data_IF_426719090829
#
_entry.id   IF_426719090829
#
_cell.length_a   1.000
_cell.length_b   1.000
_cell.length_c   1.000
_cell.angle_alpha   90.00
_cell.angle_beta   90.00
_cell.angle_gamma   90.00
#
_symmetry.space_group_name_H-M   'P 1'
#
loop_
_entity.id
_entity.type
_entity.pdbx_description
1 polymer ?
#
# COMPACT_ATOMS: atom_id res chain seq x y z
N UNK A 1 -9.03 51.70 42.21
CA UNK A 1 -9.25 50.47 43.31
C UNK A 1 -10.40 49.94 43.42
N UNK A 2 -10.56 48.94 42.50
CA UNK A 2 -11.96 47.44 42.68
C UNK A 2 -12.27 47.71 41.46
N UNK A 3 -11.73 47.82 40.16
CA UNK A 3 -12.34 47.17 38.72
C UNK A 3 -11.44 46.14 38.23
N UNK A 4 -10.57 45.61 38.45
CA UNK A 4 -9.52 44.99 37.65
C UNK A 4 -9.80 43.44 38.45
N UNK A 5 -10.58 43.18 39.54
CA UNK A 5 -10.64 41.73 39.91
C UNK A 5 -11.63 41.18 39.54
N UNK A 6 -12.49 41.67 38.76
CA UNK A 6 -14.32 40.60 38.07
C UNK A 6 -13.68 40.12 37.30
N UNK A 7 -12.45 40.48 36.13
CA UNK A 7 -12.03 39.74 35.05
C UNK A 7 -11.80 38.39 35.75
N UNK A 8 -11.06 38.33 36.76
CA UNK A 8 -10.20 37.08 37.68
C UNK A 8 -11.15 35.88 37.87
N UNK A 9 -12.22 36.22 38.18
CA UNK A 9 -12.91 35.06 38.48
C UNK A 9 -13.88 34.43 37.57
N UNK A 10 -13.82 35.04 36.91
CA UNK A 10 -14.64 34.40 35.49
C UNK A 10 -14.32 33.18 34.87
N UNK A 11 -12.82 32.90 35.11
CA UNK A 11 -11.78 31.96 33.71
C UNK A 11 -11.51 31.02 34.64
N UNK A 12 -12.10 30.63 36.08
CA UNK A 12 -12.13 29.97 36.70
C UNK A 12 -12.99 28.33 37.04
N UNK A 13 -13.74 28.19 35.58
CA UNK A 13 -14.98 27.28 35.79
C UNK A 13 -14.78 26.08 34.06
N UNK A 14 -14.17 26.01 33.32
CA UNK A 14 -14.47 25.12 32.74
C UNK A 14 -12.85 24.58 32.27
N UNK A 15 -12.89 23.67 33.68
CA UNK A 15 -12.22 22.56 33.33
C UNK A 15 -12.83 21.20 32.90
N UNK A 16 -12.82 21.09 31.88
CA UNK A 16 -13.29 20.03 31.07
C UNK A 16 -12.99 18.82 31.74
N UNK A 17 -13.59 17.93 32.54
CA UNK A 17 -13.10 16.44 32.72
C UNK A 17 -13.46 16.00 31.48
N UNK A 18 -12.02 15.77 30.61
CA UNK A 18 -11.80 14.99 29.58
C UNK A 18 -11.92 13.51 30.39
N UNK A 19 -13.02 12.94 30.25
CA UNK A 19 -13.33 11.65 30.91
C UNK A 19 -12.18 10.95 29.75
N UNK A 20 -11.20 10.49 30.03
CA UNK A 20 -10.14 9.96 29.42
C UNK A 20 -10.79 8.65 29.67
N UNK A 21 -11.06 8.15 28.87
CA UNK A 21 -11.91 6.56 28.87
C UNK A 21 -10.51 5.74 28.44
N UNK A 22 -10.51 4.84 29.22
CA UNK A 22 -9.20 3.80 28.33
C UNK A 22 -9.72 3.12 27.44
N UNK A 23 -9.17 3.22 26.62
CA UNK A 23 -9.70 2.54 25.26
C UNK A 23 -8.89 0.61 25.09
N UNK A 24 -9.66 0.47 24.64
CA UNK A 24 -9.22 -1.66 24.11
C UNK A 24 -9.49 -1.72 22.38
N UNK A 25 -8.35 -2.38 21.94
CA UNK A 25 -8.20 -2.25 20.57
C UNK A 25 -8.07 -4.18 20.46
N UNK A 26 -9.33 -4.81 19.50
CA UNK A 26 -9.31 -5.92 18.72
C UNK A 26 -8.78 -6.40 17.70
N UNK A 27 -8.15 -6.78 16.95
CA UNK A 27 -6.89 -7.56 17.41
C UNK A 27 -6.20 -6.88 18.37
N UNK A 28 -4.89 -7.49 19.64
CA UNK A 28 -4.32 -6.34 20.18
C UNK A 28 -3.02 -5.84 19.70
N UNK A 29 -1.96 -5.13 20.14
CA UNK A 29 -0.66 -5.17 19.47
C UNK A 29 -0.57 -4.08 18.37
N UNK A 30 -1.21 -3.75 17.93
CA UNK A 30 -1.97 -2.11 16.29
C UNK A 30 -1.74 -3.51 15.39
N UNK A 31 -2.74 -4.78 15.79
CA UNK A 31 -2.86 -5.55 14.45
C UNK A 31 -4.17 -5.35 14.04
N UNK A 32 -4.33 -5.85 12.74
CA UNK A 32 -5.80 -5.75 12.27
C UNK A 32 -5.97 -6.86 11.25
N UNK A 33 -7.30 -7.33 10.78
CA UNK A 33 -7.56 -8.30 10.10
C UNK A 33 -7.79 -7.44 8.53
N UNK A 34 -7.65 -7.39 7.89
CA UNK A 34 -7.85 -7.18 6.64
C UNK A 34 -8.00 -5.37 6.90
N UNK A 35 -7.26 -5.02 7.76
CA UNK A 35 -7.26 -3.41 8.03
C UNK A 35 -8.37 -3.01 8.94
N UNK A 36 -8.93 -3.91 9.20
CA UNK A 36 -10.05 -3.59 10.33
C UNK A 36 -9.97 -4.12 11.97
N UNK A 37 -10.07 -3.47 13.01
CA UNK A 37 -9.82 -3.33 14.18
C UNK A 37 -10.88 -3.14 15.04
N UNK A 38 -11.64 -3.54 16.06
CA UNK A 38 -12.23 -2.81 17.07
C UNK A 38 -11.55 -2.29 18.30
N UNK A 39 -12.77 -1.19 18.25
CA UNK A 39 -12.32 -0.27 19.44
C UNK A 39 -13.13 -0.04 20.39
N UNK A 40 -13.20 -0.16 21.90
CA UNK A 40 -13.87 -0.26 23.11
C UNK A 40 -13.72 0.44 24.27
N UNK A 41 -14.77 0.99 24.22
CA UNK A 41 -14.32 1.87 26.25
C UNK A 41 -14.35 0.81 27.16
N UNK A 42 -13.06 1.02 28.13
CA UNK A 42 -13.24 0.53 29.42
C UNK A 42 -13.43 1.37 30.41
N UNK A 43 -14.58 0.83 31.25
CA UNK A 43 -14.32 1.07 32.44
C UNK A 43 -13.70 1.83 33.64
N UNK A 44 -14.00 1.80 34.94
CA UNK A 44 -12.56 1.86 35.84
C UNK A 44 -12.45 0.62 36.67
N UNK A 45 -13.14 -0.25 36.27
CA UNK A 45 -12.68 -1.57 36.23
C UNK A 45 -12.23 -2.67 35.00
N UNK A 46 -11.72 -1.90 34.08
CA UNK A 46 -11.08 -2.09 32.95
C UNK A 46 -11.81 -3.21 32.34
N UNK A 47 -13.24 -3.11 32.35
CA UNK A 47 -14.41 -4.05 31.56
C UNK A 47 -14.60 -3.34 30.33
N UNK A 48 -15.19 -3.88 29.04
CA UNK A 48 -15.61 -3.20 28.25
C UNK A 48 -17.02 -3.11 28.16
N UNK A 49 -17.05 -1.84 27.89
CA UNK A 49 -18.52 -1.12 28.30
C UNK A 49 -18.54 -0.08 26.73
N UNK A 50 -20.31 -0.17 26.61
CA UNK A 50 -20.63 0.13 25.26
C UNK A 50 -21.20 2.07 25.55
N UNK A 51 -19.78 2.81 24.92
CA UNK A 51 -19.63 3.91 25.43
C UNK A 51 -20.15 5.06 24.11
N UNK A 52 -20.18 4.47 22.64
CA UNK A 52 -19.87 5.51 21.73
C UNK A 52 -21.30 5.43 21.15
N UNK A 53 -21.98 6.42 20.91
CA UNK A 53 -23.14 6.76 19.98
C UNK A 53 -22.39 6.30 18.00
N UNK A 54 -23.24 6.81 17.42
CA UNK A 54 -22.59 6.81 15.65
C UNK A 54 -22.01 7.75 15.38
N UNK A 55 -21.91 8.77 15.93
CA UNK A 55 -21.28 10.08 15.81
C UNK A 55 -19.87 10.13 15.98
N UNK A 56 -20.14 9.53 17.50
CA UNK A 56 -18.91 10.14 18.52
C UNK A 56 -17.74 8.54 17.74
N UNK A 57 -18.19 6.90 17.63
CA UNK A 57 -17.86 6.35 16.97
C UNK A 57 -16.51 6.73 15.76
N UNK A 58 -17.73 7.64 14.71
CA UNK A 58 -16.53 7.92 13.74
C UNK A 58 -15.84 8.88 14.00
N UNK A 59 -15.89 10.11 15.23
CA UNK A 59 -14.74 10.73 15.75
C UNK A 59 -13.73 10.12 16.22
N UNK A 60 -14.33 9.21 17.23
CA UNK A 60 -13.12 8.13 17.73
C UNK A 60 -12.03 7.64 16.40
N UNK A 61 -12.91 7.10 15.42
CA UNK A 61 -11.79 5.84 14.19
C UNK A 61 -10.93 7.64 13.88
N UNK A 62 -11.58 8.40 13.56
CA UNK A 62 -10.92 9.86 12.75
C UNK A 62 -9.65 10.10 13.80
N UNK A 63 -9.91 10.68 15.02
CA UNK A 63 -9.12 10.67 16.30
C UNK A 63 -7.61 9.51 16.56
N UNK A 64 -8.08 8.42 16.01
CA UNK A 64 -6.84 7.35 15.86
C UNK A 64 -6.38 7.82 14.29
N UNK A 65 -6.50 8.59 13.73
CA UNK A 65 -5.60 8.94 12.11
C UNK A 65 -6.15 7.61 11.36
N UNK A 66 -7.33 6.89 11.27
CA UNK A 66 -8.11 6.10 10.23
C UNK A 66 -9.61 6.08 10.21
N UNK A 67 -10.27 5.10 9.57
CA UNK A 67 -11.49 5.97 8.68
C UNK A 67 -12.28 4.77 9.67
N UNK A 68 -13.63 5.41 9.83
CA UNK A 68 -14.81 3.82 9.85
C UNK A 68 -15.03 2.90 9.41
N UNK A 69 -14.93 1.68 9.58
CA UNK A 69 -15.10 0.46 8.48
C UNK A 69 -16.24 0.53 8.23
N UNK A 70 -16.55 0.27 6.76
CA UNK A 70 -17.20 0.19 5.82
C UNK A 70 -17.81 -1.48 6.17
N UNK A 71 -19.33 -1.56 5.91
CA UNK A 71 -20.03 -3.16 5.74
C UNK A 71 -19.20 -4.04 5.34
N UNK A 72 -18.71 -3.42 4.11
CA UNK A 72 -17.68 -4.62 2.83
C UNK A 72 -16.12 -4.86 3.59
N UNK A 73 -15.66 -4.02 4.43
CA UNK A 73 -14.55 -3.94 5.28
C UNK A 73 -14.03 -5.21 6.10
N UNK A 74 -15.38 -4.88 6.93
CA UNK A 74 -16.12 -5.58 8.03
C UNK A 74 -16.36 -7.05 7.48
N UNK A 75 -17.03 -6.99 6.61
CA UNK A 75 -17.19 -8.67 6.12
C UNK A 75 -15.92 -9.27 5.17
N UNK A 76 -15.28 -8.59 4.81
CA UNK A 76 -13.41 -8.85 4.41
C UNK A 76 -13.02 -9.36 5.62
N UNK A 77 -12.73 -8.58 6.07
CA UNK A 77 -12.14 -8.86 8.00
C UNK A 77 -12.46 -10.31 8.20
N UNK A 78 -14.07 -10.89 8.40
CA UNK A 78 -14.61 -11.60 9.01
C UNK A 78 -14.25 -13.20 7.76
N UNK A 79 -14.41 -12.46 6.72
CA UNK A 79 -13.63 -14.01 5.75
C UNK A 79 -12.32 -14.38 6.03
N UNK A 80 -11.11 -13.29 6.34
CA UNK A 80 -10.35 -14.01 6.91
C UNK A 80 -10.22 -14.03 8.41
N UNK A 81 -11.33 -14.27 9.18
CA UNK A 81 -11.46 -14.83 10.54
C UNK A 81 -11.80 -13.63 11.51
N UNK A 82 -12.11 -12.30 11.40
CA UNK A 82 -12.22 -11.41 12.57
C UNK A 82 -13.84 -12.22 13.00
N UNK A 83 -13.71 -12.48 14.12
CA UNK A 83 -14.67 -12.60 15.24
C UNK A 83 -15.29 -11.31 16.45
N UNK A 84 -16.41 -11.10 17.29
CA UNK A 84 -16.39 -10.55 18.14
C UNK A 84 -17.55 -11.28 18.67
N UNK A 85 -17.62 -11.13 20.36
CA UNK A 85 -19.61 -10.91 20.91
C UNK A 85 -20.22 -9.29 20.76
N UNK A 86 -19.62 -8.69 20.70
CA UNK A 86 -19.56 -7.35 20.65
C UNK A 86 -20.23 -6.41 19.38
N UNK A 87 -21.57 -5.68 19.89
CA UNK A 87 -21.89 -5.28 18.91
C UNK A 87 -20.77 -3.89 18.25
N UNK A 88 -20.62 -3.50 17.12
CA UNK A 88 -20.00 -2.12 16.43
C UNK A 88 -20.44 -1.64 15.79
N UNK A 89 -20.35 -0.20 16.01
CA UNK A 89 -20.60 0.79 14.59
C UNK A 89 -19.78 0.80 13.34
N UNK A 90 -20.37 0.81 12.00
CA UNK A 90 -19.78 0.47 10.99
C UNK A 90 -20.37 2.28 10.43
N UNK A 91 -19.77 2.34 9.05
CA UNK A 91 -20.04 3.64 8.99
C UNK A 91 -21.59 3.63 8.07
N UNK A 92 -21.77 2.61 7.55
CA UNK A 92 -23.01 2.81 7.16
C UNK A 92 -24.70 3.00 8.01
N UNK A 93 -23.90 3.02 9.52
CA UNK A 93 -24.83 4.02 10.58
C UNK A 93 -25.72 2.13 11.17
N UNK A 94 -24.95 1.18 11.31
CA UNK A 94 -25.44 0.11 11.44
C UNK A 94 -24.84 -0.60 12.44
N UNK A 95 -24.64 -1.14 13.57
CA UNK A 95 -24.26 -2.26 14.68
C UNK A 95 -24.13 -3.45 14.26
N UNK A 96 -22.75 -4.12 13.91
CA UNK A 96 -22.75 -5.22 13.48
C UNK A 96 -21.66 -5.98 14.77
N UNK A 97 -22.33 -7.69 14.81
CA UNK A 97 -21.34 -8.58 15.30
C UNK A 97 -20.46 -9.48 13.86
N UNK A 98 -19.35 -9.59 13.82
CA UNK A 98 -18.58 -10.45 13.02
C UNK A 98 -18.83 -11.95 13.78
N UNK A 99 -19.10 -12.84 13.23
CA UNK A 99 -19.14 -14.38 13.79
C UNK A 99 -19.16 -15.47 12.54
N UNK A 100 -17.35 -15.91 13.10
CA UNK A 100 -17.39 -17.09 12.08
C UNK A 100 -17.66 -18.25 12.97
N UNK A 101 -17.84 -19.21 13.92
CA UNK A 101 -18.51 -19.51 14.88
C UNK A 101 -19.90 -19.02 15.38
N UNK A 102 -21.33 -20.10 15.28
CA UNK A 102 -21.87 -19.55 16.22
C UNK A 102 -21.72 -20.14 17.58
N UNK A 103 -22.40 -19.19 18.57
CA UNK A 103 -22.21 -18.71 20.46
C UNK A 103 -23.48 -18.84 20.88
N UNK A 104 -24.32 -19.38 21.41
CA UNK A 104 -25.86 -19.41 22.07
C UNK A 104 -25.84 -17.99 22.75
N UNK A 105 -24.57 -17.62 23.54
CA UNK A 105 -24.79 -16.36 23.97
C UNK A 105 -24.40 -15.07 22.78
N UNK A 106 -24.24 -15.18 21.60
CA UNK A 106 -23.67 -14.14 20.79
C UNK A 106 -24.08 -13.60 19.67
N UNK A 107 -24.50 -13.18 18.48
CA UNK A 107 -25.13 -12.62 17.36
C UNK A 107 -26.66 -13.71 17.09
N UNK A 108 -27.31 -13.94 18.32
CA UNK A 108 -28.25 -14.21 18.10
C UNK A 108 -28.30 -16.41 17.81
N UNK A 109 -26.83 -16.64 17.93
CA UNK A 109 -26.40 -18.42 17.32
C UNK A 109 -26.66 -17.89 16.03
N UNK A 110 -26.02 -17.01 15.52
CA UNK A 110 -25.71 -17.15 14.11
C UNK A 110 -24.66 -16.38 13.82
N UNK A 111 -23.84 -17.17 12.21
CA UNK A 111 -22.63 -17.00 11.80
C UNK A 111 -23.13 -15.41 10.60
N UNK A 112 -21.64 -15.78 10.33
CA UNK A 112 -21.97 -14.26 9.12
C UNK A 112 -21.96 -12.68 9.85
N UNK A 113 -21.79 -11.75 9.41
CA UNK A 113 -21.76 -10.17 9.58
C UNK A 113 -23.72 -10.28 10.54
N UNK A 114 -23.83 -10.31 11.40
CA UNK A 114 -24.86 -9.86 12.55
C UNK A 114 -25.17 -8.36 12.37
N UNK A 115 -26.14 -7.73 11.67
CA UNK A 115 -26.61 -6.70 11.86
C UNK A 115 -27.80 -6.64 12.63
N UNK A 116 -27.57 -5.03 12.65
CA UNK A 116 -28.73 -4.00 13.90
C UNK A 116 -29.28 -2.51 13.32
N UNK A 117 -29.84 -2.44 12.93
CA UNK A 117 -30.12 -1.02 12.72
C UNK A 117 -31.06 -0.60 13.64
N UNK A 118 -30.07 -0.12 14.68
CA UNK A 118 -30.40 0.48 15.82
C UNK A 118 -30.43 1.98 15.60
N UNK A 119 -30.89 2.77 17.11
CA UNK A 119 -31.12 4.16 16.89
C UNK A 119 -29.58 4.46 16.96
N UNK A 120 -29.24 5.84 16.46
CA UNK A 120 -27.53 6.51 15.96
C UNK A 120 -27.40 6.83 17.83
N UNK A 121 -28.42 6.99 18.44
CA UNK A 121 -28.34 7.72 19.87
C UNK A 121 -27.59 6.24 21.06
N UNK A 122 -28.14 5.28 20.55
CA UNK A 122 -27.74 3.99 20.94
C UNK A 122 -26.38 3.87 21.28
N UNK A 123 -25.75 3.31 22.46
CA UNK A 123 -24.02 3.54 22.41
C UNK A 123 -23.81 2.09 22.17
N UNK A 124 -22.59 1.66 21.47
CA UNK A 124 -21.85 0.61 21.31
C UNK A 124 -20.53 0.27 21.27
N UNK A 125 -19.51 -0.49 20.39
CA UNK A 125 -18.28 0.06 20.42
C UNK A 125 -18.36 0.51 18.89
N UNK A 126 -16.41 0.66 18.24
CA UNK A 126 -16.63 0.82 17.06
C UNK A 126 -15.91 -0.18 16.04
N UNK A 127 -15.70 -0.55 15.14
CA UNK A 127 -14.98 -1.25 14.17
C UNK A 127 -14.59 0.31 13.03
N UNK A 128 -13.01 0.49 13.66
CA UNK A 128 -12.26 1.34 12.90
C UNK A 128 -11.65 0.23 11.39
N UNK A 129 -11.19 1.21 10.72
CA UNK A 129 -10.65 0.77 9.17
C UNK A 129 -9.06 1.28 8.52
N UNK A 130 -8.13 0.69 8.64
CA UNK A 130 -6.20 1.23 8.12
C UNK A 130 -6.37 0.38 7.29
N UNK A 131 -6.21 1.77 6.31
CA UNK A 131 -5.49 1.27 4.87
C UNK A 131 -4.29 0.80 4.80
N UNK A 132 -3.61 1.30 5.19
CA UNK A 132 -1.81 0.53 5.17
C UNK A 132 -1.71 -0.77 6.03
N UNK A 133 -2.77 -0.95 6.28
CA UNK A 133 -2.74 -2.42 6.93
C UNK A 133 -2.75 -3.36 5.79
N UNK A 134 -3.92 -3.34 4.78
CA UNK A 134 -4.06 -3.92 3.95
C UNK A 134 -3.64 -4.24 2.78
N UNK A 135 -2.52 -3.55 2.18
CA UNK A 135 -1.38 -3.39 1.75
C UNK A 135 -0.20 -4.37 2.47
N UNK A 136 0.23 -4.26 3.58
CA UNK A 136 1.48 -5.10 3.96
C UNK A 136 0.81 -6.11 4.49
N UNK A 137 -0.62 -6.96 4.77
CA UNK A 137 -1.27 -8.23 4.50
C UNK A 137 -1.19 -8.82 3.25
N UNK A 138 -1.90 -8.03 1.84
CA UNK A 138 -1.79 -8.00 0.60
C UNK A 138 -0.37 -8.70 -0.15
N UNK A 139 0.71 -8.16 0.18
CA UNK A 139 2.29 -8.25 0.47
C UNK A 139 2.64 -9.65 1.07
N UNK A 140 2.37 -9.93 1.90
CA UNK A 140 2.36 -11.22 2.75
C UNK A 140 1.84 -12.46 2.00
N UNK A 141 0.49 -12.62 1.38
CA UNK A 141 -0.17 -13.78 0.59
C UNK A 141 0.78 -13.56 -0.77
N UNK A 142 1.04 -12.29 -1.94
CA UNK A 142 1.92 -12.66 -2.85
C UNK A 142 3.09 -13.16 -2.42
N UNK A 143 3.62 -13.00 -1.14
CA UNK A 143 5.16 -14.06 -0.84
C UNK A 143 5.00 -14.94 -0.65
N UNK A 144 3.77 -15.81 -0.49
CA UNK A 144 3.78 -17.34 -0.15
C UNK A 144 3.36 -17.87 -1.49
N UNK A 145 3.58 -17.33 -2.64
CA UNK A 145 3.53 -18.47 -4.19
C UNK A 145 4.98 -17.96 -4.51
N UNK A 146 5.89 -18.68 -3.88
CA UNK A 146 7.07 -18.58 -4.95
C UNK A 146 7.34 -20.30 -4.56
N UNK A 147 6.48 -21.00 -6.20
CA UNK A 147 7.37 -21.62 -6.93
C UNK A 147 6.86 -21.70 -8.57
N UNK A 148 7.26 -20.89 -9.76
CA UNK A 148 7.07 -21.24 -10.88
C UNK A 148 7.84 -20.31 -11.76
N UNK A 149 8.99 -20.53 -12.47
CA UNK A 149 9.40 -19.95 -13.15
C UNK A 149 9.54 -18.20 -12.95
N UNK A 150 10.80 -17.57 -13.45
CA UNK A 150 11.48 -16.34 -13.99
C UNK A 150 11.55 -15.07 -13.61
N UNK A 151 11.93 -14.43 -13.16
CA UNK A 151 12.31 -13.04 -12.78
C UNK A 151 12.95 -12.99 -11.51
N UNK A 152 13.50 -13.73 -10.13
CA UNK A 152 14.11 -12.91 -9.53
C UNK A 152 15.33 -13.76 -9.51
N UNK A 153 16.11 -14.45 -10.28
CA UNK A 153 17.67 -14.92 -10.55
C UNK A 153 18.36 -13.88 -11.52
N UNK A 154 18.09 -12.71 -12.03
CA UNK A 154 19.04 -11.67 -13.01
C UNK A 154 19.94 -10.76 -11.86
N UNK A 155 19.34 -10.56 -10.40
CA UNK A 155 20.65 -9.71 -10.19
C UNK A 155 21.45 -10.49 -9.43
N UNK A 156 21.81 -11.71 -9.09
CA UNK A 156 22.75 -12.42 -8.54
C UNK A 156 23.55 -13.11 -9.91
N UNK A 157 22.71 -13.58 -10.63
CA UNK A 157 23.80 -13.81 -11.98
C UNK A 157 24.33 -12.87 -13.45
N UNK A 158 23.64 -11.36 -12.53
CA UNK A 158 24.76 -10.60 -12.85
C UNK A 158 26.29 -10.49 -12.31
N UNK A 159 26.14 -10.14 -11.36
CA UNK A 159 27.70 -9.65 -10.52
C UNK A 159 28.65 -11.29 -10.86
N UNK A 160 28.21 -12.20 -10.47
CA UNK A 160 28.88 -13.50 -10.96
C UNK A 160 29.51 -13.81 -12.17
N UNK A 161 28.51 -13.46 -13.35
CA UNK A 161 28.90 -13.29 -14.59
C UNK A 161 29.80 -12.10 -15.08
N UNK A 162 29.60 -11.03 -14.40
CA UNK A 162 30.55 -9.70 -14.37
C UNK A 162 32.19 -10.69 -14.19
N UNK A 163 31.82 -10.80 -12.82
CA UNK A 163 33.05 -11.34 -11.80
C UNK A 163 33.99 -12.44 -12.85
N UNK A 164 33.15 -13.60 -13.69
CA UNK A 164 33.90 -14.19 -14.33
C UNK A 164 34.49 -13.18 -15.79
N UNK A 165 33.69 -12.54 -16.07
CA UNK A 165 34.10 -12.18 -17.43
C UNK A 165 35.55 -11.15 -17.30
N UNK A 166 35.53 -10.86 -16.20
CA UNK A 166 36.51 -9.58 -15.47
C UNK A 166 37.51 -10.65 -15.70
N UNK A 167 37.85 -11.96 -14.66
CA UNK A 167 38.73 -12.70 -14.37
C UNK A 167 38.99 -13.55 -15.70
N UNK A 168 38.22 -13.80 -16.39
CA UNK A 168 38.50 -14.62 -17.79
C UNK A 168 39.57 -13.04 -18.56
N UNK A 169 39.16 -12.23 -18.74
CA UNK A 169 39.48 -11.06 -19.68
C UNK A 169 41.08 -10.67 -18.77
N UNK A 170 41.39 -10.44 -17.67
CA UNK A 170 42.64 -10.46 -16.58
C UNK A 170 43.43 -11.62 -17.07
N UNK A 171 42.78 -12.69 -17.29
CA UNK A 171 43.68 -13.75 -17.67
C UNK A 171 44.02 -14.41 -18.99
N UNK A 172 43.35 -13.86 -19.77
CA UNK A 172 43.60 -13.45 -21.45
C UNK A 172 44.42 -12.18 -21.38
N UNK A 173 44.71 -11.33 -20.86
CA UNK A 173 45.84 -10.01 -21.12
C UNK A 173 46.92 -10.32 -20.42
N UNK A 174 46.68 -11.51 -19.36
CA UNK A 174 48.29 -12.12 -18.72
C UNK A 174 48.57 -13.32 -19.84
N UNK A 175 47.97 -13.80 -20.16
CA UNK A 175 48.61 -14.56 -21.43
C UNK A 175 49.01 -14.53 -22.88
N UNK A 176 47.81 -13.07 -23.17
CA UNK A 176 48.32 -12.30 -24.55
C UNK A 176 49.75 -11.31 -23.82
N UNK A 177 50.20 -10.75 -22.87
CA UNK A 177 51.22 -9.99 -22.56
C UNK A 177 52.63 -11.01 -22.74
N UNK A 178 52.22 -12.19 -21.98
CA UNK A 178 53.43 -13.38 -22.05
C UNK A 178 53.50 -13.98 -24.06
N UNK A 179 52.38 -13.72 -24.35
CA UNK A 179 52.70 -13.70 -26.13
C UNK A 179 52.73 -12.95 -27.02
N UNK A 180 53.08 -11.46 -26.38
CA UNK A 180 53.44 -10.25 -26.88
C UNK A 180 54.57 -9.39 -26.23
N UNK A 181 55.66 -11.01 -25.87
CA UNK A 181 57.61 -10.45 -25.81
C UNK A 181 57.50 -11.50 -26.69
N UNK A 182 57.17 -11.84 -27.64
CA UNK A 182 57.95 -12.60 -28.57
C UNK A 182 57.87 -12.37 -29.92
N UNK A 183 59.04 -11.96 -30.84
CA UNK A 183 58.86 -11.92 -31.43
C UNK A 183 58.58 -10.67 -32.75
N UNK A 184 59.81 -9.49 -32.78
CA UNK A 184 60.25 -8.63 -33.84
C UNK A 184 60.64 -9.01 -35.02
N UNK A 185 60.23 -9.00 -36.24
CA UNK A 185 61.06 -8.41 -37.21
C UNK A 185 59.82 -7.44 -38.42
N UNK A 186 61.05 -5.99 -38.11
CA UNK A 186 60.70 -5.01 -38.81
C UNK A 186 60.13 -4.80 -40.31
N UNK A 187 59.76 -3.33 -40.85
CA UNK A 187 59.56 -2.98 -41.87
C UNK A 187 58.55 -3.05 -42.75
N UNK A 188 57.93 -1.92 -43.12
CA UNK A 188 58.35 -0.89 -43.62
C UNK A 188 57.06 0.17 -43.35
N UNK A 189 57.83 1.88 -42.82
CA UNK A 189 57.02 2.85 -43.17
C UNK A 189 56.97 3.73 -44.47
N UNK A 190 55.70 4.40 -44.70
CA UNK A 190 55.62 5.33 -45.65
C UNK A 190 54.36 6.09 -45.41
N UNK A 191 54.35 7.12 -45.13
CA UNK A 191 53.67 8.73 -45.17
C UNK A 191 51.89 8.71 -46.04
N UNK A 192 50.91 9.26 -45.45
CA UNK A 192 50.85 10.92 -45.85
C UNK A 192 50.05 11.19 -45.09
N UNK A 193 50.27 12.69 -44.82
CA UNK A 193 49.54 13.82 -44.28
C UNK A 193 48.13 14.29 -44.51
N UNK A 194 47.61 15.05 -43.51
CA UNK A 194 46.36 16.15 -43.99
C UNK A 194 45.34 16.01 -44.87
N UNK A 195 44.65 16.52 -44.72
CA UNK A 195 43.32 17.58 -44.83
C UNK A 195 42.44 17.28 -45.74
N UNK A 196 40.99 17.53 -44.82
CA UNK A 196 39.95 18.49 -45.60
C UNK A 196 39.49 18.68 -46.70
N UNK A 197 37.98 18.80 -47.07
CA UNK A 197 37.27 19.77 -47.90
C UNK A 197 36.57 18.68 -48.62
N UNK A 198 35.38 19.18 -48.24
CA UNK A 198 34.35 19.23 -49.21
C UNK A 198 33.25 18.01 -50.00
N UNK A 199 32.06 18.05 -49.86
CA UNK A 199 31.17 17.55 -50.65
C UNK A 199 30.73 18.23 -52.29
N UNK A 200 30.60 17.50 -53.60
CA UNK A 200 29.47 17.97 -54.06
C UNK A 200 28.92 16.59 -55.22
N UNK A 201 27.98 17.28 -55.97
CA UNK A 201 27.04 16.13 -56.57
C UNK A 201 27.28 15.66 -57.82
N UNK A 202 26.54 14.41 -58.57
CA UNK A 202 25.66 14.18 -59.16
C UNK A 202 25.15 13.11 -59.50
N UNK A 203 23.95 13.51 -59.55
CA UNK A 203 22.48 13.54 -60.21
C UNK A 203 22.05 12.52 -61.69
N UNK A 204 21.03 12.06 -61.44
CA UNK A 204 19.75 11.11 -62.21
C UNK A 204 19.57 9.87 -61.24
N UNK A 205 18.39 9.31 -61.71
CA UNK A 205 17.10 9.66 -62.20
C UNK A 205 15.94 9.26 -62.01
N UNK A 206 14.81 10.04 -61.72
CA UNK A 206 13.49 9.17 -61.43
C UNK A 206 13.00 8.94 -62.91
N UNK A 207 11.38 8.58 -62.76
CA UNK A 207 10.41 8.93 -63.15
C UNK A 207 9.41 8.59 -62.79
N UNK A 208 8.16 9.54 -61.87
CA UNK A 208 7.05 9.86 -62.28
C UNK A 208 6.27 8.42 -62.22
N UNK A 209 4.58 8.72 -61.70
CA UNK A 209 3.89 9.76 -61.77
C UNK A 209 2.82 9.70 -60.64
N UNK A 210 2.05 10.78 -60.68
CA UNK A 210 1.20 11.21 -59.68
C UNK A 210 -0.55 10.48 -59.69
N UNK A 211 -1.12 10.53 -58.09
CA UNK A 211 -1.90 11.12 -57.99
C UNK A 211 -2.87 11.09 -56.91
N UNK A 212 -3.38 11.78 -56.11
CA UNK A 212 -4.04 11.80 -54.93
C UNK A 212 -5.79 11.81 -55.73
N UNK A 213 -6.44 11.45 -54.49
CA UNK A 213 -7.38 11.61 -53.85
C UNK A 213 -8.61 11.05 -52.95
N UNK A 214 -8.97 11.24 -52.40
CA UNK A 214 -10.10 11.07 -51.29
C UNK A 214 -11.49 10.94 -51.71
N UNK A 215 -12.15 10.04 -50.62
CA UNK A 215 -13.65 10.74 -50.44
C UNK A 215 -14.62 9.48 -50.25
N UNK A 216 -15.50 9.68 -48.82
CA UNK A 216 -16.72 9.50 -48.13
C UNK A 216 -17.19 8.00 -48.38
N UNK A 217 -17.35 7.88 -46.89
CA UNK A 217 -18.55 7.41 -46.39
C UNK A 217 -19.42 5.54 -46.95
N UNK A 218 -19.68 5.07 -45.81
CA UNK A 218 -20.58 5.08 -44.80
C UNK A 218 -20.93 3.65 -43.75
N UNK A 219 -21.65 4.05 -43.06
CA UNK A 219 -22.47 3.64 -41.91
C UNK A 219 -22.56 2.05 -42.11
N UNK A 220 -23.33 1.53 -40.84
CA UNK A 220 -24.27 0.89 -40.56
C UNK A 220 -23.69 -0.44 -40.05
N UNK A 221 -23.80 -1.16 -39.08
CA UNK A 221 -25.67 -1.23 -37.93
C UNK A 221 -24.95 -1.60 -36.63
#
# INVERSE_FOLDING_TARGET
>A
MNMIWLCIASVLSMASVASGHDIRVFPAANRSIAGVFQVSSLNDLSHPEYAFNASEARTLCSSLGVSIATKAQVQEALRRGLETCRFGWIDEHLAVIPRVKALSNCGKSQTGLVSWRASVTKRFDVFCFNETDTEAEAARHTGSTKSSSGGKAVLITSTCALLLTTIIIIVYFKLKRINTEGFDVEKQQESIETEDWTCDKSVNKTPEDDKKTQVDDSDAE
#
